data_IF_142801897798
#
_entry.id   IF_142801897798
#
_cell.length_a   1.000
_cell.length_b   1.000
_cell.length_c   1.000
_cell.angle_alpha   90.00
_cell.angle_beta   90.00
_cell.angle_gamma   90.00
#
_symmetry.space_group_name_H-M   'P 1'
#
loop_
_entity.id
_entity.type
_entity.pdbx_description
1 polymer ?
#
# COMPACT_ATOMS: atom_id res chain seq x y z
N UNK A 1 -55.25 -5.77 -29.53
CA UNK A 1 -56.50 -6.69 -29.13
C UNK A 1 -56.27 -8.40 -28.40
N UNK A 2 -56.59 -8.55 -27.83
CA UNK A 2 -56.94 -8.47 -26.37
C UNK A 2 -55.86 -9.54 -25.17
N UNK A 3 -55.46 -8.80 -24.18
CA UNK A 3 -55.91 -8.89 -22.90
C UNK A 3 -55.45 -10.36 -22.24
N UNK A 4 -55.34 -9.48 -20.64
CA UNK A 4 -55.34 -10.01 -19.48
C UNK A 4 -54.57 -11.33 -19.17
N UNK A 5 -54.03 -11.86 -17.73
CA UNK A 5 -54.33 -11.31 -16.30
C UNK A 5 -53.01 -11.57 -15.64
N UNK A 6 -53.29 -10.47 -14.31
CA UNK A 6 -52.94 -10.80 -12.97
C UNK A 6 -53.77 -11.36 -12.42
N UNK A 7 -53.44 -12.49 -11.34
CA UNK A 7 -53.03 -11.81 -10.17
C UNK A 7 -52.70 -12.48 -8.78
N UNK A 8 -51.87 -11.56 -8.14
CA UNK A 8 -51.57 -12.37 -6.54
C UNK A 8 -51.62 -13.39 -6.04
N UNK A 9 -50.95 -14.37 -5.52
CA UNK A 9 -51.58 -15.19 -4.03
C UNK A 9 -49.97 -14.92 -3.31
N UNK A 10 -50.73 -14.70 -1.72
CA UNK A 10 -50.15 -15.12 -0.80
C UNK A 10 -49.42 -16.37 -0.60
N UNK A 11 -48.33 -16.22 0.35
CA UNK A 11 -47.91 -17.37 1.40
C UNK A 11 -46.41 -16.80 2.44
N UNK A 12 -47.18 -15.97 3.50
CA UNK A 12 -47.16 -16.70 4.46
C UNK A 12 -45.91 -17.44 5.11
N UNK A 13 -44.89 -16.10 6.28
CA UNK A 13 -44.32 -16.48 7.73
C UNK A 13 -43.96 -18.02 7.53
N UNK A 14 -42.74 -18.29 7.66
CA UNK A 14 -42.20 -19.07 9.15
C UNK A 14 -41.14 -18.07 9.55
N UNK A 15 -41.33 -17.60 10.60
CA UNK A 15 -40.21 -16.44 12.15
C UNK A 15 -39.72 -17.74 12.71
N UNK A 16 -38.45 -18.63 12.21
CA UNK A 16 -37.68 -19.35 13.89
C UNK A 16 -37.28 -17.75 13.99
N UNK A 17 -37.01 -17.57 15.63
CA UNK A 17 -37.00 -16.82 16.47
C UNK A 17 -35.32 -17.16 17.42
N UNK A 18 -34.28 -17.08 16.97
CA UNK A 18 -32.88 -16.86 17.96
C UNK A 18 -32.53 -15.57 18.61
N UNK A 19 -32.54 -15.94 20.14
CA UNK A 19 -32.91 -15.46 21.02
C UNK A 19 -31.54 -14.51 21.00
N UNK A 20 -31.39 -12.99 21.06
CA UNK A 20 -30.46 -11.98 21.41
C UNK A 20 -30.40 -12.04 23.04
N UNK A 21 -29.03 -12.13 23.15
CA UNK A 21 -28.38 -11.92 24.72
C UNK A 21 -28.28 -10.60 24.76
N UNK A 22 -28.97 -9.56 25.12
CA UNK A 22 -28.32 -8.83 25.68
C UNK A 22 -27.03 -8.35 26.54
N UNK A 23 -26.02 -7.77 25.75
CA UNK A 23 -24.71 -7.05 27.00
C UNK A 23 -25.59 -5.75 27.95
N UNK A 24 -25.88 -5.54 28.65
CA UNK A 24 -26.10 -4.22 28.96
C UNK A 24 -24.50 -3.46 29.81
N UNK A 25 -24.04 -2.49 28.81
CA UNK A 25 -23.87 -1.49 29.62
C UNK A 25 -24.11 -0.93 30.45
N UNK A 26 -22.94 -0.66 31.43
CA UNK A 26 -23.09 -0.08 33.10
C UNK A 26 -22.71 1.22 32.62
N UNK A 27 -22.95 2.26 33.80
CA UNK A 27 -22.15 3.65 33.14
C UNK A 27 -21.02 3.31 34.66
N UNK A 28 -19.78 3.98 34.15
CA UNK A 28 -18.97 4.14 34.85
C UNK A 28 -19.17 5.44 35.94
N UNK A 29 -19.49 5.28 37.36
CA UNK A 29 -19.32 6.43 38.40
C UNK A 29 -17.81 6.78 38.49
N UNK A 30 -17.74 7.99 38.32
CA UNK A 30 -16.50 8.77 38.71
C UNK A 30 -16.44 8.44 40.64
N UNK A 31 -15.33 8.52 41.34
CA UNK A 31 -15.32 8.70 42.76
C UNK A 31 -13.78 9.53 42.94
N UNK A 32 -13.99 10.10 44.08
CA UNK A 32 -12.25 10.73 43.78
C UNK A 32 -11.95 10.02 44.77
N UNK A 33 -10.27 10.12 44.57
CA UNK A 33 -9.09 9.18 44.97
C UNK A 33 -9.25 9.90 46.49
N UNK A 34 -9.07 9.35 47.72
CA UNK A 34 -8.48 9.65 48.91
C UNK A 34 -7.38 9.07 49.27
N UNK A 35 -6.03 9.79 49.81
CA UNK A 35 -5.02 9.66 50.06
C UNK A 35 -4.60 8.57 50.80
N UNK A 36 -3.34 7.75 51.07
CA UNK A 36 -2.74 6.97 51.92
C UNK A 36 -2.94 5.70 52.25
N UNK A 37 -1.49 4.97 51.70
CA UNK A 37 -1.21 3.47 52.24
C UNK A 37 -0.23 3.38 51.80
N UNK A 38 1.28 3.30 52.67
CA UNK A 38 2.87 2.77 52.19
C UNK A 38 3.12 1.56 51.43
N UNK A 39 1.98 0.66 51.71
CA UNK A 39 2.25 -0.58 50.76
C UNK A 39 2.33 -0.57 48.98
N UNK A 40 2.99 0.00 48.54
CA UNK A 40 1.92 0.58 46.82
C UNK A 40 3.12 0.49 46.49
N UNK A 41 4.64 0.76 47.43
CA UNK A 41 5.96 0.80 46.62
C UNK A 41 6.68 -0.58 46.39
N UNK A 42 6.46 -1.97 46.53
CA UNK A 42 7.03 -3.03 46.90
C UNK A 42 6.20 -3.55 45.25
N UNK A 43 4.80 -3.08 45.10
CA UNK A 43 4.24 -3.90 43.79
C UNK A 43 4.78 -3.18 42.50
N UNK A 44 5.30 -2.17 42.31
CA UNK A 44 5.70 -0.92 41.13
C UNK A 44 7.03 -1.75 40.81
N UNK A 45 7.98 -2.31 41.87
CA UNK A 45 9.04 -2.66 41.59
C UNK A 45 9.17 -4.04 40.77
N UNK A 46 8.34 -5.18 41.59
CA UNK A 46 7.41 -5.94 41.20
C UNK A 46 7.13 -6.02 39.34
N UNK A 47 6.75 -4.91 38.94
CA UNK A 47 5.49 -4.77 37.67
C UNK A 47 6.82 -4.16 36.68
N UNK A 48 8.09 -3.25 37.45
CA UNK A 48 9.01 -3.28 36.63
C UNK A 48 10.15 -4.00 36.35
N UNK A 49 9.85 -4.64 36.45
CA UNK A 49 10.90 -6.35 36.16
C UNK A 49 10.37 -7.07 35.51
N UNK A 50 8.80 -7.68 35.56
CA UNK A 50 7.88 -8.05 34.34
C UNK A 50 7.99 -7.78 33.27
N UNK A 51 7.47 -6.01 33.44
CA UNK A 51 7.66 -5.30 32.02
C UNK A 51 8.92 -5.30 31.58
N UNK A 52 10.20 -5.38 32.27
CA UNK A 52 11.83 -5.18 31.50
C UNK A 52 11.85 -6.60 30.77
N UNK A 53 11.41 -7.70 31.41
CA UNK A 53 11.62 -9.45 31.16
C UNK A 53 10.63 -9.22 29.84
N UNK A 54 9.47 -8.85 29.30
CA UNK A 54 8.40 -8.87 28.79
C UNK A 54 8.92 -8.29 27.11
N UNK A 55 9.49 -6.86 27.76
CA UNK A 55 10.34 -6.56 26.78
C UNK A 55 11.78 -6.89 26.39
N UNK A 56 12.56 -7.57 27.11
CA UNK A 56 13.82 -8.36 26.35
C UNK A 56 13.52 -9.86 26.06
N UNK A 57 12.21 -10.52 25.77
CA UNK A 57 11.39 -11.67 25.17
C UNK A 57 11.31 -11.00 24.04
N UNK A 58 10.68 -9.87 23.55
CA UNK A 58 10.19 -9.51 22.85
C UNK A 58 10.91 -9.22 21.70
N UNK A 59 12.48 -8.54 22.55
CA UNK A 59 13.67 -8.15 21.27
C UNK A 59 14.31 -9.43 21.13
N UNK A 60 13.97 -10.29 21.83
CA UNK A 60 14.81 -11.61 21.20
C UNK A 60 14.26 -12.52 20.02
N UNK A 61 12.87 -12.21 20.02
CA UNK A 61 12.00 -12.90 18.55
C UNK A 61 11.98 -12.20 17.35
N UNK A 62 12.64 -11.07 16.94
CA UNK A 62 12.56 -10.12 15.81
C UNK A 62 13.78 -10.62 15.00
N UNK A 63 15.02 -10.92 15.20
CA UNK A 63 16.63 -11.22 14.57
C UNK A 63 16.53 -12.05 13.64
N UNK A 64 15.79 -12.18 12.85
CA UNK A 64 16.61 -12.23 11.23
C UNK A 64 15.29 -10.60 10.58
N UNK A 65 16.40 -9.51 10.90
CA UNK A 65 16.28 -8.51 10.63
C UNK A 65 16.33 -8.34 8.68
N UNK A 66 15.88 -8.39 7.53
CA UNK A 66 15.82 -8.85 6.43
C UNK A 66 16.42 -7.16 6.14
N UNK A 67 17.77 -7.37 5.68
CA UNK A 67 18.87 -6.05 5.51
C UNK A 67 18.27 -5.63 3.73
N UNK A 68 18.13 -4.54 4.16
CA UNK A 68 17.16 -3.73 2.88
C UNK A 68 18.89 -2.90 2.06
N UNK A 69 19.16 -2.94 2.86
CA UNK A 69 20.69 -2.16 2.10
C UNK A 69 21.41 -2.42 1.16
N UNK A 70 21.40 -3.63 0.53
CA UNK A 70 21.48 -3.67 -0.48
C UNK A 70 20.48 -3.38 -1.96
N UNK A 71 19.58 -3.28 -1.42
CA UNK A 71 18.28 -2.80 -2.70
C UNK A 71 18.44 -1.31 -2.94
N UNK A 72 18.76 -0.79 -4.62
CA UNK A 72 18.74 0.44 -4.98
C UNK A 72 17.61 1.47 -4.65
N UNK A 73 16.26 0.75 -4.20
CA UNK A 73 15.01 1.58 -4.00
C UNK A 73 14.25 0.85 -2.79
N UNK A 74 14.54 1.01 -1.66
CA UNK A 74 14.07 0.50 -0.41
C UNK A 74 12.67 0.77 0.24
N UNK A 75 11.98 -0.33 0.45
CA UNK A 75 10.44 -0.08 0.98
C UNK A 75 10.58 0.93 1.71
N UNK A 76 9.21 1.56 1.65
CA UNK A 76 8.85 2.60 2.32
C UNK A 76 8.92 2.03 4.53
N UNK A 77 9.57 3.07 5.28
CA UNK A 77 9.12 2.47 6.93
C UNK A 77 7.81 1.86 6.91
N UNK A 78 7.51 1.35 7.58
CA UNK A 78 6.28 0.87 8.60
C UNK A 78 6.23 0.53 9.98
N UNK A 79 6.18 1.08 11.08
CA UNK A 79 6.13 0.52 12.53
C UNK A 79 5.89 -0.81 12.65
N UNK A 80 4.58 -1.03 12.32
CA UNK A 80 4.51 -2.50 12.82
C UNK A 80 4.39 -3.67 11.56
N UNK A 81 4.53 -3.55 9.91
CA UNK A 81 4.33 -3.91 9.30
C UNK A 81 5.55 -5.44 8.93
N UNK A 82 5.06 -6.80 8.78
CA UNK A 82 5.75 -7.64 8.56
C UNK A 82 5.74 -8.04 7.42
N UNK A 83 6.63 -7.97 6.63
CA UNK A 83 7.25 -8.11 5.50
C UNK A 83 7.40 -9.55 5.64
N UNK A 84 7.87 -10.57 5.73
CA UNK A 84 8.08 -11.55 6.05
C UNK A 84 6.93 -12.90 6.73
N UNK A 85 6.26 -12.29 6.90
CA UNK A 85 4.86 -12.65 7.51
C UNK A 85 3.66 -12.60 6.67
N UNK A 86 3.83 -11.62 5.90
CA UNK A 86 2.47 -11.49 4.58
C UNK A 86 3.47 -12.94 3.18
N UNK A 87 4.83 -12.80 3.19
CA UNK A 87 5.27 -13.65 2.41
C UNK A 87 4.91 -15.28 2.82
N UNK A 88 5.01 -15.46 3.82
CA UNK A 88 4.77 -16.60 4.81
C UNK A 88 3.11 -16.89 4.73
N UNK A 89 2.41 -16.15 4.58
CA UNK A 89 0.48 -16.07 4.27
C UNK A 89 0.58 -16.56 3.13
N UNK A 90 1.36 -15.54 2.21
CA UNK A 90 1.08 -16.07 0.49
C UNK A 90 1.58 -17.20 0.04
N UNK A 91 2.39 -17.93 0.48
CA UNK A 91 2.70 -19.72 0.49
C UNK A 91 2.07 -20.61 1.20
N UNK A 92 1.46 -20.10 2.64
CA UNK A 92 0.77 -20.92 2.92
C UNK A 92 -0.40 -20.82 2.46
N UNK A 93 -1.60 -19.80 2.10
CA UNK A 93 -2.38 -19.83 1.14
C UNK A 93 -2.58 -20.69 -0.42
N UNK A 94 -1.44 -20.17 -1.09
CA UNK A 94 -0.98 -21.49 -2.00
C UNK A 94 -0.59 -22.72 -1.80
N UNK A 95 -0.19 -23.24 -0.78
CA UNK A 95 0.48 -24.63 -0.93
C UNK A 95 -0.79 -25.58 0.29
N UNK A 96 -1.21 -24.37 1.16
CA UNK A 96 -1.65 -25.13 2.20
C UNK A 96 -1.39 -26.32 3.03
N UNK A 97 -1.63 -27.42 3.65
CA UNK A 97 -1.54 -28.73 4.59
C UNK A 97 -0.24 -29.36 3.77
N UNK A 98 -1.05 -29.76 2.44
CA UNK A 98 -0.57 -30.86 1.28
C UNK A 98 0.35 -30.29 0.48
N UNK A 99 0.96 -29.25 0.25
CA UNK A 99 1.71 -28.92 -0.02
C UNK A 99 1.43 -28.62 -2.03
N UNK A 100 2.12 -28.65 -2.83
CA UNK A 100 2.06 -28.65 -4.31
C UNK A 100 1.68 -30.99 -4.61
N UNK A 101 0.65 -31.20 -4.60
CA UNK A 101 0.57 -32.20 -5.03
C UNK A 101 0.52 -32.88 -5.88
N UNK A 102 0.77 -31.64 -7.31
CA UNK A 102 1.09 -32.59 -8.54
C UNK A 102 2.51 -32.37 -8.65
N UNK A 103 3.42 -31.56 -8.38
CA UNK A 103 4.63 -31.66 -7.65
C UNK A 103 5.24 -33.13 -7.43
N UNK A 104 4.36 -33.71 -6.06
CA UNK A 104 4.91 -34.60 -5.04
C UNK A 104 4.61 -35.73 -6.21
N UNK A 105 3.45 -35.87 -7.04
CA UNK A 105 2.74 -37.01 -8.24
C UNK A 105 3.80 -37.21 -8.91
N UNK A 106 4.34 -36.00 -9.88
CA UNK A 106 4.76 -36.12 -11.25
C UNK A 106 6.46 -35.90 -11.39
N UNK A 107 7.14 -35.32 -10.22
CA UNK A 107 8.46 -35.02 -10.72
C UNK A 107 8.97 -35.71 -9.38
N UNK A 108 10.20 -36.18 -9.68
CA UNK A 108 11.41 -36.45 -8.53
C UNK A 108 11.65 -35.80 -7.72
N UNK A 109 11.67 -35.97 -6.64
CA UNK A 109 11.92 -34.95 -5.27
C UNK A 109 13.20 -34.17 -5.38
N UNK A 110 14.44 -35.04 -6.00
CA UNK A 110 15.54 -34.56 -6.23
C UNK A 110 16.03 -34.07 -7.39
N UNK A 111 15.33 -34.07 -8.48
CA UNK A 111 15.57 -33.03 -9.44
C UNK A 111 15.89 -31.85 -9.39
N UNK A 112 16.64 -31.26 -10.33
CA UNK A 112 17.43 -29.68 -10.08
C UNK A 112 16.88 -29.32 -11.63
N UNK A 113 16.64 -28.14 -11.34
CA UNK A 113 16.24 -27.57 -12.84
C UNK A 113 17.23 -26.10 -12.97
N UNK A 114 16.83 -25.33 -13.67
CA UNK A 114 16.85 -23.96 -14.67
C UNK A 114 15.62 -23.62 -15.02
N UNK A 115 15.23 -22.57 -14.45
CA UNK A 115 13.45 -21.82 -14.97
C UNK A 115 14.24 -20.36 -15.08
N UNK A 116 13.93 -19.68 -15.97
CA UNK A 116 13.87 -17.66 -16.56
C UNK A 116 12.77 -17.34 -16.24
N UNK A 117 12.74 -16.16 -16.24
CA UNK A 117 12.00 -15.32 -15.80
C UNK A 117 11.81 -14.83 -17.67
N UNK A 118 10.43 -14.40 -17.96
CA UNK A 118 10.19 -13.90 -19.12
C UNK A 118 8.94 -13.01 -19.36
N UNK A 119 9.30 -11.70 -19.73
CA UNK A 119 8.04 -10.08 -19.79
C UNK A 119 7.78 -11.02 -20.74
N UNK A 120 6.02 -10.98 -20.85
CA UNK A 120 4.99 -11.07 -21.94
C UNK A 120 4.24 -9.72 -22.48
N UNK A 121 4.83 -8.35 -21.75
CA UNK A 121 3.96 -7.50 -21.81
C UNK A 121 5.28 -6.43 -21.57
N UNK A 122 5.17 -5.23 -22.51
CA UNK A 122 6.21 -3.69 -21.97
C UNK A 122 5.82 -3.26 -20.84
N UNK A 123 7.21 -2.93 -19.94
CA UNK A 123 6.97 -2.48 -18.95
C UNK A 123 7.87 -2.19 -18.03
N UNK A 124 7.82 -1.40 -16.86
CA UNK A 124 8.58 -1.43 -15.91
C UNK A 124 8.60 -2.59 -14.35
N UNK A 125 9.91 -3.11 -14.63
CA UNK A 125 10.09 -4.36 -13.63
C UNK A 125 9.91 -3.80 -12.67
N UNK A 126 9.41 -4.18 -11.22
CA UNK A 126 9.64 -4.26 -9.96
C UNK A 126 8.77 -5.53 -8.89
N UNK A 127 9.66 -5.56 -8.23
CA UNK A 127 9.50 -6.73 -6.99
C UNK A 127 10.60 -7.53 -7.00
N UNK A 128 11.86 -7.62 -7.89
CA UNK A 128 12.94 -8.55 -7.81
C UNK A 128 13.35 -9.27 -6.19
N UNK A 129 13.69 -7.48 -5.38
CA UNK A 129 13.55 -7.54 -4.50
C UNK A 129 12.60 -8.86 -3.61
N UNK A 130 11.73 -8.42 -3.71
CA UNK A 130 10.63 -9.33 -2.87
C UNK A 130 10.84 -10.57 -3.24
N UNK A 131 10.91 -10.98 -4.47
CA UNK A 131 11.11 -12.24 -5.24
C UNK A 131 12.00 -13.37 -4.81
N UNK A 132 13.41 -12.47 -4.19
CA UNK A 132 14.36 -13.46 -3.67
C UNK A 132 14.41 -13.53 -2.45
N UNK A 133 13.11 -12.66 -1.91
CA UNK A 133 12.88 -13.14 -0.16
C UNK A 133 12.14 -14.33 -0.49
N UNK A 134 11.59 -14.13 -1.27
CA UNK A 134 10.15 -15.64 -0.79
C UNK A 134 11.25 -16.86 -1.42
N UNK A 135 11.81 -17.04 -2.83
CA UNK A 135 12.38 -17.85 -3.19
C UNK A 135 13.27 -18.62 -1.30
N UNK A 136 14.14 -17.12 -1.26
CA UNK A 136 15.20 -17.70 0.00
C UNK A 136 14.02 -18.18 0.86
N UNK A 137 12.86 -17.50 1.28
CA UNK A 137 11.67 -18.57 2.41
C UNK A 137 11.14 -19.68 2.02
N UNK A 138 11.28 -19.78 0.70
CA UNK A 138 11.25 -21.61 0.52
C UNK A 138 12.19 -22.66 0.46
N UNK A 139 13.45 -22.08 -0.06
CA UNK A 139 14.61 -23.05 0.09
C UNK A 139 15.36 -22.00 -0.10
N UNK A 140 16.49 -22.00 0.86
CA UNK A 140 17.78 -20.76 0.92
C UNK A 140 19.34 -21.52 0.22
N UNK A 141 18.99 -22.53 -0.51
CA UNK A 141 19.76 -23.30 -1.43
C UNK A 141 19.87 -22.65 -2.83
N UNK A 142 18.30 -22.04 -3.51
CA UNK A 142 17.63 -21.75 -4.73
C UNK A 142 19.13 -20.65 -4.83
N UNK A 143 19.41 -20.25 -6.25
CA UNK A 143 20.20 -19.53 -6.78
C UNK A 143 19.50 -18.89 -7.85
N UNK A 144 19.79 -17.28 -7.81
CA UNK A 144 18.40 -16.93 -8.42
C UNK A 144 19.82 -15.49 -8.99
N UNK A 145 19.43 -15.47 -10.33
CA UNK A 145 20.34 -14.21 -10.84
C UNK A 145 19.59 -13.30 -11.72
N UNK A 146 19.90 -12.15 -11.43
CA UNK A 146 18.91 -11.15 -12.25
C UNK A 146 19.48 -10.09 -13.23
N UNK A 147 19.43 -9.98 -14.67
CA UNK A 147 19.88 -9.33 -15.99
C UNK A 147 19.44 -7.90 -15.26
N UNK A 148 18.54 -7.58 -14.67
CA UNK A 148 17.41 -6.77 -14.40
C UNK A 148 18.05 -5.92 -13.12
N UNK A 149 16.66 -4.54 -13.14
CA UNK A 149 17.15 -4.18 -11.46
C UNK A 149 15.53 -3.92 -11.77
N UNK A 150 14.95 -3.76 -10.36
CA UNK A 150 13.65 -3.09 -10.14
C UNK A 150 14.00 -1.41 -10.66
N UNK A 151 12.57 -1.03 -11.63
CA UNK A 151 13.11 0.19 -11.68
C UNK A 151 13.01 0.37 -13.52
N UNK A 152 13.88 -0.34 -13.63
CA UNK A 152 13.72 -0.99 -15.14
C UNK A 152 12.83 -1.13 -16.09
N UNK A 153 13.29 -0.51 -17.40
CA UNK A 153 12.49 -0.83 -18.02
C UNK A 153 12.70 -2.08 -19.07
N UNK A 154 11.39 -3.67 -19.33
CA UNK A 154 11.64 -4.25 -19.63
C UNK A 154 10.66 -4.57 -21.18
N UNK A 155 11.29 -5.15 -22.17
CA UNK A 155 10.08 -5.54 -23.34
C UNK A 155 10.16 -6.72 -23.49
N UNK A 156 8.80 -7.04 -24.14
CA UNK A 156 8.07 -8.66 -24.18
C UNK A 156 9.27 -9.01 -25.00
N UNK A 157 9.73 -10.55 -24.83
CA UNK A 157 10.04 -11.25 -25.16
C UNK A 157 11.88 -11.39 -24.48
N UNK A 158 12.09 -10.64 -23.63
CA UNK A 158 13.33 -10.05 -22.79
C UNK A 158 13.11 -11.52 -21.56
N UNK A 159 14.58 -12.17 -21.51
CA UNK A 159 14.50 -12.72 -20.33
C UNK A 159 15.80 -12.03 -19.24
N UNK A 160 14.70 -11.53 -18.35
CA UNK A 160 15.02 -10.41 -17.37
C UNK A 160 15.90 -11.34 -15.81
N UNK A 161 15.76 -12.59 -16.00
CA UNK A 161 16.11 -13.01 -15.00
C UNK A 161 16.07 -14.61 -14.96
N UNK A 162 17.11 -15.48 -13.80
CA UNK A 162 16.60 -17.09 -14.01
C UNK A 162 16.86 -17.55 -12.34
N UNK A 163 16.24 -18.69 -12.38
CA UNK A 163 16.52 -19.37 -11.12
C UNK A 163 17.09 -20.95 -11.25
N UNK A 164 17.81 -21.28 -10.31
CA UNK A 164 18.53 -23.07 -10.57
C UNK A 164 18.31 -23.39 -9.20
N UNK A 165 17.64 -24.74 -8.84
CA UNK A 165 17.67 -25.71 -7.93
C UNK A 165 16.55 -26.75 -7.93
N UNK A 166 16.03 -26.90 -6.85
CA UNK A 166 14.91 -28.36 -6.65
C UNK A 166 13.96 -27.78 -7.51
N UNK A 167 13.52 -28.27 -8.28
CA UNK A 167 12.01 -28.30 -9.23
C UNK A 167 10.91 -28.00 -8.25
N UNK A 168 11.05 -28.70 -7.51
CA UNK A 168 9.53 -29.19 -6.83
C UNK A 168 10.13 -27.56 -6.11
N UNK A 169 10.95 -26.61 -5.28
CA UNK A 169 10.95 -25.47 -4.77
C UNK A 169 10.68 -24.55 -5.83
N UNK A 170 11.15 -24.14 -7.07
CA UNK A 170 10.72 -23.41 -8.00
C UNK A 170 9.93 -23.27 -8.14
N UNK A 171 8.96 -24.72 -8.50
CA UNK A 171 7.63 -24.05 -9.07
C UNK A 171 6.17 -24.08 -7.75
N UNK A 172 6.63 -24.47 -6.36
CA UNK A 172 5.47 -24.13 -5.22
C UNK A 172 5.98 -22.46 -5.01
N UNK A 173 7.49 -21.81 -5.51
CA UNK A 173 8.08 -20.57 -5.04
C UNK A 173 6.82 -19.76 -6.32
N UNK A 174 6.54 -20.13 -7.64
CA UNK A 174 6.41 -19.57 -9.00
C UNK A 174 5.36 -18.56 -8.60
N UNK A 175 4.13 -19.27 -8.54
CA UNK A 175 2.50 -18.29 -8.31
C UNK A 175 3.04 -17.33 -7.23
N UNK A 176 3.58 -17.60 -6.28
CA UNK A 176 3.39 -16.65 -5.16
C UNK A 176 4.54 -15.10 -5.91
N UNK A 177 5.46 -15.67 -6.50
CA UNK A 177 6.41 -14.71 -6.83
C UNK A 177 5.79 -13.97 -8.09
N UNK A 178 5.54 -14.84 -8.97
CA UNK A 178 4.66 -13.81 -9.89
C UNK A 178 3.67 -12.62 -9.78
N UNK A 179 2.92 -13.81 -9.08
CA UNK A 179 1.88 -12.64 -8.06
C UNK A 179 2.20 -11.45 -7.98
N UNK A 180 3.37 -11.06 -7.06
CA UNK A 180 3.62 -10.19 -6.07
C UNK A 180 4.50 -8.90 -7.39
N UNK A 181 5.54 -10.12 -8.84
CA UNK A 181 6.24 -9.10 -9.55
C UNK A 181 5.22 -8.37 -10.71
N UNK A 182 4.12 -9.22 -10.76
CA UNK A 182 3.07 -8.64 -11.42
C UNK A 182 2.42 -7.68 -11.63
N UNK A 183 1.93 -7.36 -9.94
CA UNK A 183 1.48 -6.58 -9.38
C UNK A 183 2.30 -5.18 -9.21
N UNK A 184 3.41 -5.19 -8.57
CA UNK A 184 4.08 -4.61 -8.39
C UNK A 184 4.77 -3.88 -9.95
N UNK A 185 4.82 -4.61 -10.53
CA UNK A 185 5.29 -4.29 -12.25
C UNK A 185 4.17 -3.19 -12.79
N UNK A 186 2.86 -3.81 -12.60
CA UNK A 186 1.70 -3.30 -13.08
C UNK A 186 2.07 -1.57 -12.37
N UNK A 187 2.08 -1.48 -11.49
CA UNK A 187 1.57 0.15 -10.55
C UNK A 187 3.07 0.62 -10.72
N UNK A 188 4.29 0.25 -11.07
CA UNK A 188 5.29 0.81 -11.28
C UNK A 188 5.31 1.40 -12.85
N UNK A 189 4.86 0.71 -13.80
CA UNK A 189 4.89 0.80 -15.21
C UNK A 189 3.99 1.71 -14.72
N UNK A 190 2.67 2.10 -14.15
CA UNK A 190 1.60 3.40 -14.68
C UNK A 190 1.71 4.04 -13.82
N UNK A 191 2.78 4.07 -12.61
CA UNK A 191 3.45 5.48 -11.95
C UNK A 191 4.63 6.20 -12.79
N UNK A 192 5.37 5.06 -13.21
CA UNK A 192 6.94 5.78 -14.04
C UNK A 192 5.86 6.53 -15.74
N UNK A 193 4.82 6.21 -15.81
CA UNK A 193 3.60 6.87 -17.13
C UNK A 193 2.99 8.44 -16.48
N UNK A 194 2.69 7.87 -15.38
CA UNK A 194 1.64 9.01 -15.02
C UNK A 194 3.13 9.96 -14.15
N UNK A 195 4.17 9.81 -13.10
CA UNK A 195 5.12 10.48 -13.08
C UNK A 195 6.29 11.83 -14.12
N UNK A 196 6.39 10.45 -15.81
CA UNK A 196 6.90 11.74 -16.30
C UNK A 196 6.14 12.11 -17.22
N UNK A 197 4.42 11.92 -17.02
CA UNK A 197 3.65 13.26 -17.74
C UNK A 197 3.27 14.35 -16.72
N UNK A 198 3.16 14.05 -15.50
CA UNK A 198 3.29 15.06 -14.51
C UNK A 198 3.88 16.26 -14.36
N UNK A 199 5.41 16.21 -14.89
CA UNK A 199 6.45 16.91 -14.64
C UNK A 199 6.08 18.31 -15.08
N UNK A 200 6.69 19.26 -14.20
CA UNK A 200 7.35 19.51 -13.03
C UNK A 200 6.43 18.96 -11.68
N UNK A 201 5.13 18.62 -12.07
CA UNK A 201 4.69 18.20 -10.62
C UNK A 201 5.24 16.88 -9.87
N UNK A 202 5.14 16.38 -9.12
CA UNK A 202 5.80 15.03 -8.32
C UNK A 202 4.13 14.11 -8.07
N UNK A 203 4.19 12.99 -8.75
CA UNK A 203 3.30 11.68 -8.34
C UNK A 203 2.89 11.11 -6.73
N UNK A 204 2.06 11.44 -6.40
CA UNK A 204 1.86 10.88 -5.28
C UNK A 204 0.78 9.78 -5.39
N UNK A 205 1.00 8.38 -4.73
CA UNK A 205 -0.32 7.32 -4.27
C UNK A 205 -1.39 7.63 -3.00
N UNK A 206 -2.38 7.00 -2.69
CA UNK A 206 -2.81 6.98 -1.82
C UNK A 206 -3.04 5.87 -1.14
N UNK A 207 -4.02 5.87 0.49
CA UNK A 207 -3.80 4.82 0.99
C UNK A 207 -5.11 3.84 0.19
N UNK A 208 -5.59 4.27 -0.90
CA UNK A 208 -6.73 3.38 -1.62
C UNK A 208 -5.98 2.08 -1.86
N UNK A 209 -5.07 1.00 -1.36
CA UNK A 209 -4.33 0.28 -1.29
C UNK A 209 -4.59 -1.37 -1.48
N UNK A 210 -4.66 -2.40 -1.91
CA UNK A 210 -4.77 -3.98 -1.48
C UNK A 210 -4.63 -3.67 0.10
N UNK A 211 -5.84 -4.58 0.84
CA UNK A 211 -5.94 -4.82 1.88
C UNK A 211 -4.78 -5.91 2.47
N UNK A 212 -3.69 -5.46 3.31
CA UNK A 212 -2.70 -6.16 3.68
C UNK A 212 -1.16 -5.60 3.19
N UNK A 213 -1.24 -4.92 1.73
CA UNK A 213 -0.54 -4.99 0.70
C UNK A 213 0.02 -3.68 0.71
N UNK A 214 -0.27 -2.52 1.92
CA UNK A 214 -0.14 -1.19 1.33
C UNK A 214 1.88 -0.82 0.98
N UNK A 215 2.48 -1.62 2.12
CA UNK A 215 3.38 -1.96 1.93
C UNK A 215 4.29 -1.80 0.36
N UNK A 216 3.66 -3.01 -0.31
CA UNK A 216 3.89 -3.12 -1.05
C UNK A 216 3.87 -2.41 -2.56
N UNK A 217 2.48 -2.03 -2.38
CA UNK A 217 1.71 -1.02 -3.55
C UNK A 217 2.64 0.01 -3.20
N UNK A 218 2.59 0.44 -1.86
CA UNK A 218 3.93 2.20 -2.17
C UNK A 218 5.06 2.10 -2.37
N UNK A 219 6.01 0.64 -2.42
CA UNK A 219 7.39 0.60 -2.52
C UNK A 219 6.91 0.58 -4.06
N UNK A 220 6.39 -0.02 -4.84
CA UNK A 220 6.01 -0.19 -6.40
C UNK A 220 6.16 0.97 -7.20
N UNK A 221 5.63 2.04 -6.01
CA UNK A 221 5.05 3.49 -6.60
C UNK A 221 6.19 4.32 -6.48
N UNK A 222 6.89 3.91 -5.50
CA UNK A 222 8.75 4.14 -5.76
C UNK A 222 9.43 3.93 -6.11
N UNK A 223 9.81 2.55 -6.99
CA UNK A 223 10.09 1.97 -8.16
C UNK A 223 9.72 2.43 -9.20
N UNK A 224 8.63 3.29 -9.68
CA UNK A 224 7.86 3.95 -10.59
C UNK A 224 8.23 4.97 -11.02
N UNK A 225 8.99 5.71 -9.66
CA UNK A 225 9.66 7.10 -9.68
C UNK A 225 8.41 7.90 -8.75
N UNK A 226 7.23 7.49 -8.45
CA UNK A 226 6.25 8.20 -7.66
C UNK A 226 6.90 8.54 -6.46
N UNK A 227 6.42 9.15 -5.55
CA UNK A 227 6.38 9.36 -4.41
C UNK A 227 5.71 9.11 -3.13
N UNK A 228 5.91 8.27 -2.38
CA UNK A 228 4.69 7.88 -1.22
C UNK A 228 4.07 9.66 -0.53
N UNK A 229 2.91 9.17 -0.75
CA UNK A 229 1.56 10.15 0.90
C UNK A 229 1.91 9.78 2.13
N UNK A 230 1.09 9.83 3.08
CA UNK A 230 1.28 8.98 4.36
C UNK A 230 1.08 7.84 4.12
N UNK A 231 1.84 6.86 4.82
CA UNK A 231 1.61 5.36 4.79
C UNK A 231 0.61 4.99 6.00
N UNK A 232 -0.10 5.60 6.81
CA UNK A 232 -1.55 5.09 7.39
C UNK A 232 -2.02 6.66 7.82
N UNK A 233 -2.92 6.24 9.41
CA UNK A 233 -3.25 7.50 10.47
C UNK A 233 -2.17 8.10 10.97
N UNK A 234 -1.24 7.76 11.05
CA UNK A 234 -0.05 7.78 11.94
C UNK A 234 1.35 8.84 11.73
N UNK A 235 1.50 8.59 10.67
CA UNK A 235 3.10 9.60 9.95
C UNK A 235 2.65 11.06 9.75
N UNK A 236 1.18 11.27 9.45
CA UNK A 236 0.84 12.75 8.78
C UNK A 236 -0.57 13.54 9.27
N UNK A 237 -0.99 14.17 9.55
CA UNK A 237 -2.52 14.78 9.95
C UNK A 237 -2.77 14.94 8.63
N UNK A 238 -4.06 14.69 8.05
CA UNK A 238 -5.14 14.92 7.00
C UNK A 238 -6.53 15.46 7.38
N UNK A 239 -6.33 16.74 7.24
CA UNK A 239 -7.51 17.45 7.84
C UNK A 239 -8.59 16.96 6.48
N UNK A 240 -9.36 16.47 6.59
CA UNK A 240 -10.76 16.17 5.29
C UNK A 240 -12.03 16.67 5.61
N UNK A 241 -13.00 16.81 4.56
CA UNK A 241 -14.34 17.32 4.67
C UNK A 241 -14.83 16.69 5.69
N UNK A 242 -15.09 15.76 6.46
CA UNK A 242 -16.04 15.22 8.07
C UNK A 242 -14.81 15.90 8.93
N UNK A 243 -13.50 15.85 8.85
CA UNK A 243 -13.03 16.74 10.45
C UNK A 243 -13.38 18.15 10.00
N UNK A 244 -13.28 18.76 9.11
CA UNK A 244 -13.73 19.79 8.79
C UNK A 244 -15.00 20.75 9.55
N UNK A 245 -16.36 19.62 8.92
CA UNK A 245 -17.29 19.82 9.24
C UNK A 245 -17.69 19.41 10.46
N UNK A 246 -16.99 18.43 11.04
CA UNK A 246 -17.19 17.96 12.76
C UNK A 246 -16.80 18.71 13.74
N UNK A 247 -15.58 19.37 13.10
CA UNK A 247 -14.70 20.80 13.67
C UNK A 247 -15.76 21.84 13.85
N UNK A 248 -16.60 22.30 13.23
CA UNK A 248 -17.81 23.69 12.95
C UNK A 248 -16.89 24.58 11.95
N UNK A 249 -15.97 24.09 11.19
CA UNK A 249 -15.17 24.83 9.85
C UNK A 249 -13.64 24.47 9.85
N UNK A 250 -12.99 25.10 8.73
CA UNK A 250 -11.87 25.03 8.47
C UNK A 250 -10.70 25.42 9.22
N UNK A 251 -11.41 26.33 9.91
CA UNK A 251 -10.43 27.55 10.87
C UNK A 251 -10.08 26.55 12.17
N UNK A 252 -11.31 26.15 12.83
CA UNK A 252 -11.77 25.41 13.79
C UNK A 252 -10.74 24.08 14.13
N UNK A 253 -10.52 23.41 12.89
CA UNK A 253 -10.23 21.76 12.67
C UNK A 253 -8.80 22.14 12.35
N UNK A 254 -7.97 22.85 11.69
CA UNK A 254 -6.51 23.82 12.20
C UNK A 254 -6.38 23.93 13.53
N UNK A 255 -6.96 24.79 13.94
CA UNK A 255 -6.50 24.99 15.43
C UNK A 255 -6.64 23.78 16.17
N UNK A 256 -7.61 23.02 16.29
CA UNK A 256 -7.23 21.65 17.13
C UNK A 256 -6.60 20.62 16.80
N UNK A 257 -5.85 20.78 15.62
CA UNK A 257 -4.54 19.78 14.97
C UNK A 257 -3.37 20.71 15.71
N UNK A 258 -3.60 22.00 15.07
CA UNK A 258 -2.20 22.54 16.18
C UNK A 258 -2.33 22.48 17.99
N UNK A 259 -3.25 22.78 18.67
CA UNK A 259 -2.98 22.60 20.19
C UNK A 259 -2.70 20.90 20.82
N UNK A 260 -3.44 19.94 19.31
CA UNK A 260 -3.31 18.82 20.05
C UNK A 260 -1.55 18.51 19.65
N UNK A 261 -0.90 18.90 18.43
CA UNK A 261 0.39 18.83 18.20
C UNK A 261 1.10 19.32 19.07
N UNK A 262 0.95 20.52 19.69
CA UNK A 262 1.61 21.15 20.75
C UNK A 262 1.45 20.19 21.99
N UNK A 263 0.47 20.15 22.80
CA UNK A 263 0.13 19.61 24.02
C UNK A 263 1.07 17.65 23.77
N UNK A 264 1.16 17.29 22.96
CA UNK A 264 1.60 15.81 22.58
C UNK A 264 3.09 15.82 22.29
N UNK A 265 4.05 17.31 22.08
CA UNK A 265 5.38 17.46 21.71
C UNK A 265 5.50 17.00 20.65
N UNK A 266 4.33 16.88 19.34
CA UNK A 266 4.77 15.88 17.92
C UNK A 266 4.89 17.13 17.16
N UNK A 267 6.20 16.33 15.99
CA UNK A 267 6.30 17.54 14.77
C UNK A 267 5.69 16.07 14.10
N UNK A 268 5.00 16.78 13.01
CA UNK A 268 4.44 16.01 11.86
C UNK A 268 3.83 16.83 10.81
N UNK A 269 4.03 16.90 9.46
CA UNK A 269 3.18 17.11 8.34
C UNK A 269 1.48 17.29 8.75
N UNK A 270 1.52 18.72 8.20
CA UNK A 270 -0.12 18.83 8.16
C UNK A 270 -0.93 18.87 7.01
N UNK A 271 -1.82 18.41 6.14
CA UNK A 271 -2.22 18.99 5.17
C UNK A 271 -3.55 19.03 5.54
N UNK A 272 -4.45 19.87 5.08
CA UNK A 272 -5.92 20.41 4.73
C UNK A 272 -6.36 20.16 3.29
N UNK A 273 -7.74 19.32 3.40
CA UNK A 273 -8.22 19.24 1.58
C UNK A 273 -8.73 20.36 1.94
N UNK A 274 -9.38 21.41 0.77
CA UNK A 274 -9.93 22.12 0.54
C UNK A 274 -10.77 22.33 -1.04
N UNK A 275 -12.10 22.31 -1.23
CA UNK A 275 -12.63 22.31 -2.56
C UNK A 275 -13.22 23.71 -3.00
N UNK A 276 -13.12 24.71 -2.41
CA UNK A 276 -12.92 25.59 -2.95
C UNK A 276 -12.09 27.08 -2.77
N UNK A 277 -12.51 28.01 -3.75
CA UNK A 277 -11.47 28.90 -4.06
C UNK A 277 -11.63 29.67 -2.29
N UNK A 278 -12.80 29.85 -1.90
CA UNK A 278 -13.38 30.32 -0.30
C UNK A 278 -12.53 30.00 0.80
N UNK A 279 -12.66 28.45 0.55
CA UNK A 279 -12.06 27.56 1.68
C UNK A 279 -10.44 27.53 1.41
N UNK A 280 -9.67 27.69 0.40
CA UNK A 280 -8.40 28.38 0.76
C UNK A 280 -8.29 29.40 0.50
N UNK A 281 -9.02 31.11 0.78
CA UNK A 281 -8.12 32.23 1.27
C UNK A 281 -8.81 31.99 2.77
N UNK A 282 -9.74 31.16 3.68
CA UNK A 282 -9.83 30.89 4.84
C UNK A 282 -8.95 30.35 5.53
N UNK A 283 -8.36 29.46 4.82
CA UNK A 283 -6.91 28.33 5.27
C UNK A 283 -5.57 29.79 5.33
N UNK A 284 -5.92 30.34 4.22
CA UNK A 284 -4.46 31.29 4.21
C UNK A 284 -4.65 33.06 4.90
N UNK A 285 -6.27 33.32 5.31
CA UNK A 285 -6.24 34.14 6.01
C UNK A 285 -5.77 33.36 7.87
N UNK A 286 -6.25 32.58 8.43
CA UNK A 286 -5.96 31.85 9.34
C UNK A 286 -4.73 31.82 9.71
N UNK A 287 -3.65 31.19 8.62
CA UNK A 287 -2.03 31.21 8.60
C UNK A 287 -1.88 32.59 8.43
N UNK A 288 -1.96 33.53 8.09
CA UNK A 288 -1.79 34.71 7.99
C UNK A 288 -1.66 35.72 9.98
N UNK A 289 -2.59 34.89 10.41
CA UNK A 289 -2.81 35.44 11.77
C UNK A 289 -2.41 34.72 13.33
N UNK A 290 -2.05 33.93 13.00
CA UNK A 290 -1.95 32.69 13.85
C UNK A 290 -0.58 31.77 13.76
N UNK A 291 0.46 31.48 14.07
CA UNK A 291 1.42 30.42 13.99
C UNK A 291 0.68 28.95 13.82
N UNK A 292 0.85 28.27 12.71
CA UNK A 292 -0.35 27.06 12.22
C UNK A 292 1.39 26.20 11.85
N UNK A 293 1.09 24.74 12.07
CA UNK A 293 1.75 23.57 11.48
C UNK A 293 1.41 23.03 10.42
N UNK A 294 0.42 23.96 9.57
CA UNK A 294 0.19 23.53 8.33
C UNK A 294 1.08 23.73 7.34
N UNK A 295 1.25 22.78 6.13
CA UNK A 295 2.12 22.35 5.69
C UNK A 295 2.24 22.46 4.27
N UNK A 296 1.08 22.06 3.67
CA UNK A 296 0.39 21.68 2.40
C UNK A 296 -0.89 21.57 2.17
N UNK A 297 -1.70 22.27 1.51
CA UNK A 297 -3.14 22.27 1.07
C UNK A 297 -3.28 21.71 0.12
N UNK A 298 -4.40 20.62 0.14
CA UNK A 298 -5.23 19.98 -0.89
C UNK A 298 -6.33 20.41 -1.69
N UNK A 299 -5.82 20.32 -2.84
CA UNK A 299 -7.05 21.28 -3.51
C UNK A 299 -7.78 20.29 -4.41
N UNK A 300 -9.18 19.84 -3.48
CA UNK A 300 -9.66 18.24 -3.78
C UNK A 300 -10.68 19.08 -5.08
N UNK A 301 -11.09 18.13 -5.83
CA UNK A 301 -12.21 18.07 -7.01
C UNK A 301 -12.07 19.35 -7.78
N UNK A 302 -10.92 20.19 -7.59
CA UNK A 302 -10.70 21.53 -8.59
C UNK A 302 -10.21 21.48 -10.02
N UNK A 303 -10.31 19.95 -10.23
CA UNK A 303 -9.86 19.73 -11.90
C UNK A 303 -11.49 19.20 -12.27
N UNK A 304 -12.50 19.99 -13.31
CA UNK A 304 -13.50 19.17 -13.72
C UNK A 304 -13.28 18.99 -15.61
N UNK A 305 -14.59 18.11 -15.51
CA UNK A 305 -14.45 17.15 -16.66
C UNK A 305 -14.88 17.80 -17.79
N UNK A 306 -14.19 18.07 -19.08
CA UNK A 306 -15.04 18.57 -19.87
C UNK A 306 -15.82 17.40 -20.90
N UNK A 307 -16.64 17.63 -21.90
CA UNK A 307 -17.83 16.96 -22.49
C UNK A 307 -16.99 16.26 -23.31
N UNK A 308 -15.74 16.31 -23.97
CA UNK A 308 -14.26 15.93 -24.84
C UNK A 308 -13.53 14.98 -24.12
N UNK A 309 -13.62 15.00 -22.65
CA UNK A 309 -12.67 13.92 -22.66
C UNK A 309 -11.49 14.57 -21.91
N UNK A 310 -11.69 15.97 -21.94
CA UNK A 310 -10.25 16.97 -21.29
C UNK A 310 -10.51 17.30 -20.05
N UNK A 311 -9.82 18.21 -19.00
CA UNK A 311 -10.54 18.91 -17.53
C UNK A 311 -9.76 19.97 -18.08
N UNK A 312 -10.81 21.28 -17.19
CA UNK A 312 -11.02 22.35 -16.96
C UNK A 312 -10.08 22.68 -15.78
N UNK A 313 -8.66 23.26 -16.02
CA UNK A 313 -7.82 23.38 -14.66
C UNK A 313 -7.58 24.69 -14.21
N UNK A 314 -8.69 25.60 -14.59
CA UNK A 314 -9.10 27.29 -14.48
C UNK A 314 -8.86 27.58 -12.51
N UNK A 315 -9.56 26.99 -12.12
CA UNK A 315 -9.91 26.83 -10.90
C UNK A 315 -8.91 26.40 -9.66
N UNK A 316 -8.20 25.42 -10.49
CA UNK A 316 -6.81 24.68 -9.64
C UNK A 316 -5.80 25.43 -9.62
N UNK A 317 -5.45 26.34 -11.05
CA UNK A 317 -4.64 27.41 -11.21
C UNK A 317 -5.00 28.79 -10.23
N UNK A 318 -5.73 29.37 -10.53
CA UNK A 318 -6.15 29.92 -9.10
C UNK A 318 -6.15 29.80 -7.84
N UNK A 319 -6.31 28.82 -7.72
CA UNK A 319 -6.02 27.99 -6.25
C UNK A 319 -4.40 28.09 -6.37
N UNK A 320 -3.44 27.52 -6.39
CA UNK A 320 -2.23 27.94 -6.78
C UNK A 320 -1.36 28.89 -6.68
N UNK A 321 -2.23 30.19 -7.02
CA UNK A 321 -1.77 31.69 -7.42
C UNK A 321 -2.14 32.32 -6.31
N UNK A 322 -3.43 31.66 -5.49
CA UNK A 322 -3.75 32.43 -4.14
C UNK A 322 -2.99 32.34 -2.89
N UNK A 323 -2.21 30.57 -3.04
CA UNK A 323 -1.39 29.99 -2.35
C UNK A 323 0.07 30.54 -2.34
N UNK A 324 0.25 31.21 -3.35
CA UNK A 324 1.59 31.92 -3.99
C UNK A 324 3.02 31.32 -2.87
N UNK A 325 3.09 29.68 -3.26
CA UNK A 325 4.05 29.12 -2.43
C UNK A 325 4.13 29.47 -1.16
N UNK A 326 3.47 29.82 -0.76
CA UNK A 326 3.36 29.88 1.14
C UNK A 326 3.49 28.52 1.96
N UNK A 327 2.13 27.40 1.37
CA UNK A 327 2.44 25.98 1.16
C UNK A 327 2.63 25.10 -0.04
N UNK A 328 3.13 23.92 0.28
CA UNK A 328 2.96 23.29 -0.89
C UNK A 328 1.48 22.75 -1.09
N UNK A 329 0.92 22.42 -2.46
CA UNK A 329 -0.13 22.16 -2.63
C UNK A 329 -0.23 20.55 -3.42
N UNK A 330 -1.44 20.24 -3.04
CA UNK A 330 -1.56 18.67 -4.36
C UNK A 330 -2.70 19.07 -4.59
N UNK A 331 -2.95 18.42 -5.87
CA UNK A 331 -4.09 18.31 -6.61
C UNK A 331 -4.48 16.71 -6.76
N UNK A 332 -5.98 16.79 -6.03
CA UNK A 332 -6.86 15.40 -5.94
C UNK A 332 -7.96 15.38 -6.56
N UNK A 333 -8.62 14.45 -7.31
CA UNK A 333 -9.73 14.29 -7.81
C UNK A 333 -9.61 14.08 -9.54
N UNK A 334 -10.26 13.12 -10.62
CA UNK A 334 -10.18 13.28 -11.71
C UNK A 334 -8.62 13.14 -12.27
N UNK A 335 -8.08 12.30 -11.77
CA UNK A 335 -6.46 12.20 -12.04
C UNK A 335 -5.93 10.82 -12.64
N UNK A 336 -6.24 10.88 -14.52
CA UNK A 336 -5.98 9.86 -14.97
C UNK A 336 -4.53 9.95 -15.86
N UNK A 337 -3.89 9.55 -16.62
CA UNK A 337 -2.80 9.35 -17.58
C UNK A 337 -2.96 10.80 -18.55
N UNK A 338 -4.51 10.22 -18.70
CA UNK A 338 -4.47 11.17 -20.39
C UNK A 338 -4.87 12.80 -19.22
N UNK A 339 -5.05 13.64 -18.30
CA UNK A 339 -4.86 14.66 -17.81
C UNK A 339 -3.86 15.04 -16.81
N UNK A 340 -3.22 13.60 -16.53
CA UNK A 340 -2.38 14.49 -15.76
C UNK A 340 -0.94 15.11 -15.81
N UNK A 341 -0.73 15.60 -16.92
CA UNK A 341 0.04 16.44 -18.21
C UNK A 341 -0.61 17.61 -17.65
N UNK A 342 -1.95 17.99 -18.16
CA UNK A 342 -2.67 19.01 -17.99
C UNK A 342 -2.50 19.75 -16.21
N UNK A 343 -2.94 18.55 -15.57
CA UNK A 343 -3.15 19.16 -13.64
C UNK A 343 -1.46 19.37 -14.11
N UNK A 344 -0.28 18.67 -14.43
CA UNK A 344 1.21 18.91 -13.79
C UNK A 344 1.49 20.60 -14.00
N UNK A 345 1.14 21.06 -15.43
CA UNK A 345 1.29 22.51 -15.75
C UNK A 345 0.54 23.62 -15.22
N UNK A 346 -0.17 23.29 -13.92
CA UNK A 346 -1.14 24.22 -13.27
C UNK A 346 -0.46 24.49 -11.99
N UNK A 347 1.15 24.02 -12.00
CA UNK A 347 1.87 24.90 -10.69
C UNK A 347 1.63 24.05 -10.08
N UNK A 348 1.33 22.86 -9.62
CA UNK A 348 1.04 22.39 -8.01
C UNK A 348 1.95 21.62 -7.76
N UNK A 349 2.43 21.73 -6.90
CA UNK A 349 3.77 20.60 -6.43
C UNK A 349 3.72 18.96 -6.40
N UNK A 350 2.02 18.59 -6.28
CA UNK A 350 1.94 17.36 -5.94
C UNK A 350 0.79 17.09 -6.39
N UNK A 351 0.49 15.84 -6.91
CA UNK A 351 -0.90 15.25 -7.66
C UNK A 351 -1.03 14.07 -6.96
N UNK A 352 -1.92 13.50 -6.66
CA UNK A 352 -2.25 12.14 -5.74
C UNK A 352 -3.26 11.78 -6.76
N UNK A 353 -2.89 10.51 -6.71
CA UNK A 353 -3.91 9.34 -7.94
C UNK A 353 -4.19 7.96 -6.76
N UNK A 354 -5.25 7.80 -6.59
CA UNK A 354 -5.78 6.23 -5.75
C UNK A 354 -5.42 5.44 -6.91
N UNK A 355 -5.97 5.60 -8.46
CA UNK A 355 -5.88 4.73 -10.00
C UNK A 355 -4.47 3.76 -9.68
N UNK A 356 -3.18 4.37 -9.67
CA UNK A 356 -2.14 3.57 -9.00
C UNK A 356 -1.94 2.47 -8.40
N UNK A 357 -2.82 2.41 -7.73
CA UNK A 357 -2.48 1.34 -6.24
C UNK A 357 -4.40 0.57 -6.40
N UNK A 358 -5.19 0.85 -6.78
CA UNK A 358 -6.82 0.46 -6.32
C UNK A 358 -6.93 0.34 -7.65
N UNK A 359 -6.51 0.48 -8.64
CA UNK A 359 -7.25 -0.29 -10.18
C UNK A 359 -5.81 -0.78 -11.32
N UNK A 360 -5.14 -1.49 -10.72
CA UNK A 360 -3.75 -1.91 -11.30
C UNK A 360 -3.77 -3.04 -11.93
N UNK A 361 -3.62 -2.76 -13.62
CA UNK A 361 -3.28 -3.78 -14.63
C UNK A 361 -2.03 -4.47 -14.41
N UNK A 362 -1.81 -5.74 -14.00
CA UNK A 362 -0.89 -6.22 -13.55
C UNK A 362 0.01 -6.84 -15.02
N UNK A 363 1.38 -6.32 -15.30
CA UNK A 363 2.55 -6.93 -16.27
C UNK A 363 2.28 -8.17 -16.47
N UNK A 364 2.20 -8.89 -17.51
CA UNK A 364 2.27 -10.17 -17.74
C UNK A 364 3.76 -11.11 -17.98
N UNK A 365 3.85 -11.57 -16.27
CA UNK A 365 5.32 -12.14 -16.63
C UNK A 365 5.08 -13.85 -16.46
N UNK A 366 5.85 -14.12 -16.97
CA UNK A 366 6.19 -15.80 -16.82
C UNK A 366 7.75 -16.75 -16.21
N UNK A 367 7.73 -17.58 -15.33
CA UNK A 367 8.59 -18.38 -15.36
C UNK A 367 8.47 -19.47 -15.99
N UNK A 368 9.52 -19.77 -16.45
CA UNK A 368 9.42 -21.06 -17.43
C UNK A 368 10.93 -21.94 -17.10
N UNK A 369 10.48 -23.39 -16.94
CA UNK A 369 11.39 -24.22 -16.86
C UNK A 369 12.43 -24.55 -18.07
N UNK A 370 13.34 -24.57 -18.21
CA UNK A 370 14.63 -25.06 -19.51
C UNK A 370 14.05 -26.45 -19.54
N UNK A 371 13.18 -26.91 -20.54
CA UNK A 371 12.65 -28.41 -20.76
C UNK A 371 13.67 -29.30 -21.32
N UNK A 372 14.53 -28.36 -22.02
CA UNK A 372 15.83 -29.22 -22.53
C UNK A 372 17.01 -29.78 -22.12
N UNK A 373 17.56 -28.78 -20.59
CA UNK A 373 17.83 -29.03 -19.44
C UNK A 373 17.46 -30.26 -18.79
N UNK A 374 16.30 -30.20 -18.07
CA UNK A 374 15.36 -31.15 -17.61
C UNK A 374 15.28 -32.15 -17.94
N UNK A 375 15.28 -32.59 -19.45
CA UNK A 375 15.57 -34.07 -20.34
C UNK A 375 16.44 -34.29 -20.69
N UNK A 376 17.17 -33.58 -20.69
CA UNK A 376 18.51 -34.18 -20.53
C UNK A 376 19.60 -34.53 -19.51
N UNK A 377 18.90 -34.01 -17.85
CA UNK A 377 19.27 -34.28 -16.82
C UNK A 377 18.02 -35.64 -16.31
N UNK A 378 17.27 -35.79 -16.96
CA UNK A 378 15.93 -36.90 -16.39
C UNK A 378 16.94 -38.51 -17.35
N UNK A 379 17.50 -38.01 -18.71
CA UNK A 379 17.82 -39.16 -19.47
C UNK A 379 19.57 -39.76 -19.00
N UNK A 380 20.13 -38.82 -18.13
CA UNK A 380 21.12 -39.40 -17.72
C UNK A 380 21.10 -39.94 -16.40
N UNK A 381 19.95 -39.47 -15.83
CA UNK A 381 19.36 -40.16 -14.37
C UNK A 381 18.91 -42.11 -14.63
N UNK A 382 18.43 -42.02 -15.84
CA UNK A 382 17.50 -43.08 -16.10
C UNK A 382 15.84 -43.22 -15.89
N UNK A 383 15.82 -41.84 -15.71
CA UNK A 383 13.79 -41.78 -15.24
C UNK A 383 13.26 -41.11 -16.37
N UNK A 384 13.78 -41.09 -17.65
CA UNK A 384 13.29 -40.15 -18.86
C UNK A 384 12.33 -42.09 -19.78
#
# INVERSE_FOLDING_TARGET
MPNFFNPETNLSLIITAMSYTRLACLPQYYLPIRDRNPSFSLKLQQQSKVRRAVKMSATELTNSKISYESYAIKPPMHPTYDLKGIIKLALAEDAGDRGDVTCLATIPSDMEVEAYFLAKEDGIIAGIALAEMIFHEVDPSLKVEWSKNDGEFIHKGLQFGKVHGRAHNIIVAERVVLNFMQRMSGIATLTKAMADAAHPAYILETRKTAPGLRLLDKWAVLIGGGRNHRMGLFDMVMIKDNHISTAGGVTNAIRAVDLYLEQKNLQMEVEVETRTLEEVKEVLHHASQTKTSLTRIMLDNMVLPLPNGDVDTSMLIEAVQLVNGRFETEASGNVTLDTVHKIGQSGVTYISSGSLTHSVKALDISLKIDTELALKVGRRTGRA
#
